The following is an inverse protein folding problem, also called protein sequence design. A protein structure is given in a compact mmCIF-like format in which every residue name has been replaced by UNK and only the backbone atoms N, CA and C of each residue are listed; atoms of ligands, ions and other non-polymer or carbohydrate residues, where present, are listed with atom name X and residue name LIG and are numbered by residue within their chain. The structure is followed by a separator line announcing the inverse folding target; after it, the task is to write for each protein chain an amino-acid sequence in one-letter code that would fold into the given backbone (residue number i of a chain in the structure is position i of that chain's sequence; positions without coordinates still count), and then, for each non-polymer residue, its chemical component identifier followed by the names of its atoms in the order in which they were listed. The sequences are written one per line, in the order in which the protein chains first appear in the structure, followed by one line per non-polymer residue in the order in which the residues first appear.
data_IF_512793569184
#
_entry.id   IF_512793569184
#
_cell.length_a   1.000
_cell.length_b   1.000
_cell.length_c   1.000
_cell.angle_alpha   90.00
_cell.angle_beta   90.00
_cell.angle_gamma   90.00
#
_symmetry.space_group_name_H-M   'P 1'
#
loop_
_entity.id
_entity.type
_entity.pdbx_description
1 polymer ?
#
# COMPACT_ATOMS: atom_id res chain seq x y z
N UNK A 1 -8.23 -22.69 -0.29
CA UNK A 1 -7.31 -21.46 -0.08
C UNK A 1 -7.80 -20.25 1.43
N UNK A 2 -6.90 -20.42 2.20
CA UNK A 2 -6.92 -19.77 3.28
C UNK A 2 -7.25 -18.47 3.20
N UNK A 3 -8.24 -17.61 3.84
CA UNK A 3 -8.67 -16.44 3.76
C UNK A 3 -7.68 -15.54 4.96
N UNK A 4 -6.69 -14.51 3.97
CA UNK A 4 -6.22 -13.56 4.39
C UNK A 4 -6.60 -12.36 5.31
N UNK A 5 -7.46 -12.88 6.10
CA UNK A 5 -8.26 -11.73 6.69
C UNK A 5 -8.44 -11.97 8.07
N UNK A 6 -8.55 -10.79 8.81
CA UNK A 6 -9.00 -10.72 10.11
C UNK A 6 -10.44 -10.19 10.49
N UNK A 7 -11.09 -11.08 11.76
CA UNK A 7 -12.42 -10.77 12.36
C UNK A 7 -12.17 -9.93 13.80
N UNK A 8 -12.80 -9.11 14.69
CA UNK A 8 -12.77 -8.63 15.87
C UNK A 8 -14.48 -9.37 15.88
N UNK A 9 -14.22 -10.59 16.85
CA UNK A 9 -15.41 -11.09 17.69
C UNK A 9 -16.50 -9.70 18.77
N UNK A 10 -15.52 -8.40 19.00
CA UNK A 10 -15.86 -8.06 19.88
C UNK A 10 -16.57 -6.51 19.52
N UNK A 11 -16.33 -5.83 18.38
CA UNK A 11 -16.53 -4.86 18.26
C UNK A 11 -16.83 -4.95 16.44
N UNK A 12 -16.32 -6.35 15.56
CA UNK A 12 -17.03 -6.36 14.72
C UNK A 12 -15.97 -5.58 13.31
N UNK A 13 -15.04 -5.23 13.87
CA UNK A 13 -13.65 -4.75 13.39
C UNK A 13 -13.49 -5.82 12.11
N UNK A 14 -12.76 -5.96 10.39
CA UNK A 14 -12.23 -6.38 10.04
C UNK A 14 -11.62 -5.60 8.86
N UNK A 15 -10.90 -7.11 8.46
CA UNK A 15 -9.73 -6.25 7.18
C UNK A 15 -8.70 -7.09 6.60
N UNK A 16 -8.06 -6.96 6.51
CA UNK A 16 -6.66 -7.56 6.02
C UNK A 16 -5.51 -7.71 7.31
N UNK A 17 -4.87 -8.56 7.16
CA UNK A 17 -3.17 -8.55 7.74
C UNK A 17 -2.59 -7.05 8.47
N UNK A 18 -2.60 -6.35 7.32
CA UNK A 18 -1.55 -4.96 7.00
C UNK A 18 -2.52 -3.84 7.85
N UNK A 19 -3.92 -3.93 8.04
CA UNK A 19 -5.21 -2.79 8.53
C UNK A 19 -4.87 -3.27 10.00
N UNK A 20 -4.75 -4.64 10.07
CA UNK A 20 -5.09 -5.24 11.59
C UNK A 20 -3.61 -4.82 12.33
N UNK A 21 -2.28 -4.60 11.81
CA UNK A 21 -1.37 -4.39 12.21
C UNK A 21 -1.21 -2.74 12.62
N UNK A 22 -1.71 -1.97 11.35
CA UNK A 22 -1.56 -0.28 11.47
C UNK A 22 -2.98 0.02 12.29
N UNK A 23 -3.88 -0.90 12.76
CA UNK A 23 -4.88 -0.58 13.58
C UNK A 23 -4.58 -0.29 15.10
N UNK A 24 -3.58 -1.92 14.87
CA UNK A 24 -3.26 -2.08 16.59
C UNK A 24 -2.26 -1.39 17.13
N UNK A 25 -1.22 -1.43 15.97
CA UNK A 25 -0.07 -0.66 16.71
C UNK A 25 -0.06 1.30 16.58
N UNK A 26 -1.19 1.94 15.68
CA UNK A 26 -1.55 3.08 15.37
C UNK A 26 -0.46 3.84 14.45
N UNK A 27 -0.12 2.65 14.00
CA UNK A 27 0.62 3.25 12.10
C UNK A 27 0.20 3.43 11.09
N UNK A 28 0.52 4.56 10.06
CA UNK A 28 0.16 4.83 9.14
C UNK A 28 0.94 3.92 8.15
N UNK A 29 0.28 4.21 6.82
CA UNK A 29 0.64 2.64 6.31
C UNK A 29 2.27 2.24 5.74
N UNK A 30 3.11 3.49 5.33
CA UNK A 30 4.52 3.10 4.98
C UNK A 30 5.34 3.14 6.39
N UNK A 31 5.08 3.55 7.53
CA UNK A 31 5.72 2.94 8.85
C UNK A 31 5.13 1.80 8.99
N UNK A 32 3.91 1.04 8.71
CA UNK A 32 3.90 0.11 9.36
C UNK A 32 4.37 -0.78 8.13
N UNK A 33 4.64 -0.55 6.65
CA UNK A 33 5.28 -1.53 5.98
C UNK A 33 7.03 -1.66 6.22
N UNK A 34 7.32 -0.37 6.84
CA UNK A 34 8.94 -0.86 7.86
C UNK A 34 8.98 -1.58 8.34
N UNK A 35 7.84 -1.23 9.80
CA UNK A 35 8.44 -2.06 10.36
C UNK A 35 8.09 -3.84 10.48
N UNK A 36 7.27 -3.89 9.93
CA UNK A 36 7.22 -5.68 9.42
C UNK A 36 8.33 -5.78 8.12
N UNK A 37 9.08 -5.16 7.81
CA UNK A 37 10.22 -4.94 6.89
C UNK A 37 11.26 -5.67 7.62
N UNK A 38 11.48 -4.43 9.14
CA UNK A 38 12.50 -4.50 9.91
C UNK A 38 12.54 -5.98 10.28
N UNK A 39 11.54 -6.50 11.19
CA UNK A 39 10.91 -7.67 11.50
C UNK A 39 11.61 -8.92 10.96
N UNK A 40 11.31 -8.39 9.74
CA UNK A 40 11.68 -9.88 8.46
C UNK A 40 13.68 -9.96 8.02
N UNK A 41 13.44 -8.67 8.21
CA UNK A 41 15.27 -8.58 7.35
C UNK A 41 15.24 -8.30 6.49
N UNK A 42 13.77 -7.41 5.76
CA UNK A 42 13.59 -6.98 4.35
C UNK A 42 14.15 -5.97 4.20
N UNK A 43 15.17 -5.11 2.98
CA UNK A 43 15.07 -3.52 2.67
C UNK A 43 13.32 -3.45 1.75
N UNK A 44 13.15 -1.99 2.47
CA UNK A 44 12.29 -1.37 1.61
C UNK A 44 13.21 -0.38 1.38
N UNK A 45 12.71 -0.49 -0.26
CA UNK A 45 13.49 0.64 -0.70
C UNK A 45 12.51 2.44 -1.32
N UNK A 46 12.93 3.15 0.00
CA UNK A 46 12.07 4.53 -0.22
C UNK A 46 12.33 5.25 -1.55
N UNK A 47 11.38 5.38 -2.60
CA UNK A 47 11.50 6.46 -3.10
C UNK A 47 11.63 7.77 -2.68
N UNK A 48 13.18 8.39 -2.79
CA UNK A 48 13.62 9.58 -1.90
C UNK A 48 12.85 10.57 -3.08
N UNK A 49 12.75 11.61 -2.56
CA UNK A 49 12.07 12.64 -3.22
C UNK A 49 12.75 13.36 -4.61
N UNK A 50 13.05 12.94 -5.35
CA UNK A 50 13.32 12.88 -7.07
C UNK A 50 12.45 12.32 -7.76
N UNK A 51 11.43 12.88 -8.70
CA UNK A 51 11.13 12.70 -9.88
C UNK A 51 12.05 11.65 -10.88
N UNK A 52 12.20 10.61 -10.37
CA UNK A 52 13.37 9.63 -11.45
C UNK A 52 12.61 8.32 -11.83
N UNK A 53 11.14 8.31 -11.92
CA UNK A 53 10.01 7.76 -12.55
C UNK A 53 10.78 8.66 -14.52
N UNK A 54 10.10 7.83 -15.47
CA UNK A 54 10.18 8.65 -16.75
C UNK A 54 8.75 9.81 -16.62
N UNK A 55 8.91 10.90 -16.50
CA UNK A 55 8.63 12.18 -15.53
C UNK A 55 7.21 12.38 -17.49
N UNK A 56 6.14 11.17 -16.86
CA UNK A 56 5.54 11.34 -17.68
C UNK A 56 5.00 12.70 -18.31
N UNK A 57 4.60 13.03 -19.50
CA UNK A 57 4.54 14.18 -20.37
C UNK A 57 3.11 14.57 -19.97
N UNK A 58 2.73 15.53 -20.47
CA UNK A 58 0.82 15.88 -20.40
C UNK A 58 0.00 15.24 -21.39
N UNK A 59 1.02 14.92 -22.56
CA UNK A 59 0.46 13.84 -23.79
C UNK A 59 0.15 12.21 -23.18
N UNK A 60 1.33 11.47 -22.46
CA UNK A 60 1.00 10.13 -21.80
C UNK A 60 -0.01 10.03 -20.88
N UNK A 61 -0.23 11.24 -20.06
CA UNK A 61 -1.21 10.99 -18.94
C UNK A 61 -2.74 11.02 -19.65
N UNK A 62 -2.52 11.74 -20.89
CA UNK A 62 -4.32 12.17 -21.53
C UNK A 62 -4.45 10.89 -22.29
N UNK A 63 -3.34 10.02 -22.57
CA UNK A 63 -3.68 8.77 -23.53
C UNK A 63 -3.68 7.89 -22.51
N UNK A 64 -3.27 7.52 -21.43
CA UNK A 64 -3.29 6.59 -20.01
C UNK A 64 -5.26 6.98 -20.07
N UNK A 65 -5.49 7.83 -19.65
CA UNK A 65 -6.60 8.78 -19.15
C UNK A 65 -7.89 8.36 -20.22
N UNK A 66 -7.98 8.25 -21.75
CA UNK A 66 -8.32 8.14 -22.79
C UNK A 66 -8.90 6.72 -22.60
N UNK A 67 -7.82 5.67 -22.90
CA UNK A 67 -7.59 4.24 -22.69
C UNK A 67 -8.28 3.28 -21.67
N UNK A 68 -8.71 4.22 -20.35
CA UNK A 68 -9.11 3.52 -19.02
C UNK A 68 -10.37 3.66 -19.09
N UNK A 69 -10.60 4.96 -20.14
CA UNK A 69 -12.64 5.46 -19.93
C UNK A 69 -12.92 4.63 -21.29
N UNK A 70 -11.99 4.31 -22.30
CA UNK A 70 -12.91 3.51 -23.33
C UNK A 70 -12.32 1.90 -23.81
N UNK A 71 -11.74 1.16 -22.63
CA UNK A 71 -11.61 0.31 -22.29
C UNK A 71 -13.22 -0.76 -21.32
#
# INVERSE_FOLDING_TARGET
QDKQFYHCFGCGANGNPISFVMEYEKLDFVDCIEDLASMLKLYVDREQGGSSGPQRNAEQKRSDYYLMLHA
#
